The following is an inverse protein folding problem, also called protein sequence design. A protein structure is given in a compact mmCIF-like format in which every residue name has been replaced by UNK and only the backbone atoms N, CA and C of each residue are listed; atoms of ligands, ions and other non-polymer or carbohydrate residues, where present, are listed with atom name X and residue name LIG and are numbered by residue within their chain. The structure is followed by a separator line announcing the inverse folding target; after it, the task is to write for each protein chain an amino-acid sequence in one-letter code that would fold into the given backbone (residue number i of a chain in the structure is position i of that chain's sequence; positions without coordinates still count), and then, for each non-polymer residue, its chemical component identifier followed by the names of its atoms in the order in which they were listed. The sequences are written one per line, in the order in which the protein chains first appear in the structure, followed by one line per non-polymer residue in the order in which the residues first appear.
data_IF_270167440793
#
_entry.id   IF_270167440793
#
_cell.length_a   1.000
_cell.length_b   1.000
_cell.length_c   1.000
_cell.angle_alpha   90.00
_cell.angle_beta   90.00
_cell.angle_gamma   90.00
#
_symmetry.space_group_name_H-M   'P 1'
#
loop_
_entity.id
_entity.type
_entity.pdbx_description
1 polymer ?
#
# COMPACT_ATOMS: atom_id res chain seq x y z
N UNK A 1 8.95 -1.34 0.53
CA UNK A 1 9.92 -1.33 0.30
C UNK A 1 10.53 -2.49 -0.29
N UNK A 2 10.99 -2.14 -1.47
CA UNK A 2 11.97 -3.64 -1.85
C UNK A 2 13.31 -4.12 -1.45
N UNK A 3 13.26 -4.97 -0.92
CA UNK A 3 13.97 -5.47 0.35
C UNK A 3 14.99 -6.77 -0.19
N UNK A 4 16.50 -6.74 0.06
CA UNK A 4 17.04 -8.02 -0.39
C UNK A 4 16.88 -8.78 1.23
N UNK A 5 17.43 -10.36 0.96
CA UNK A 5 17.57 -11.23 1.64
C UNK A 5 18.37 -10.71 3.31
N UNK A 6 18.77 -9.97 3.00
CA UNK A 6 19.71 -8.77 4.33
C UNK A 6 18.73 -7.66 4.64
N UNK A 7 18.03 -7.48 4.36
CA UNK A 7 16.97 -6.20 4.38
C UNK A 7 17.60 -4.90 4.25
N UNK A 8 18.63 -4.65 3.35
CA UNK A 8 18.72 -3.42 2.30
C UNK A 8 17.89 -3.42 1.19
N UNK A 9 17.78 -2.09 0.86
CA UNK A 9 16.71 -1.55 -0.30
C UNK A 9 17.81 -1.40 -1.40
N UNK A 10 16.94 -2.52 -2.31
CA UNK A 10 17.05 -2.57 -3.96
C UNK A 10 16.90 -0.98 -4.38
N UNK A 11 17.80 -0.51 -4.51
CA UNK A 11 17.41 0.91 -5.22
C UNK A 11 17.36 1.23 -6.49
N UNK A 12 17.64 -0.45 -7.68
CA UNK A 12 17.15 0.10 -8.76
C UNK A 12 15.88 -1.10 -8.89
N UNK A 13 15.37 -1.28 -8.02
CA UNK A 13 14.23 -2.30 -7.87
C UNK A 13 13.07 -1.54 -8.50
N UNK A 14 12.66 -1.29 -9.46
CA UNK A 14 11.41 -0.39 -10.07
C UNK A 14 9.97 -1.42 -10.67
N UNK A 15 10.05 -2.29 -9.77
CA UNK A 15 8.80 -3.23 -10.23
C UNK A 15 7.48 -2.67 -10.19
N UNK A 16 6.54 -2.78 -10.59
CA UNK A 16 5.03 -2.14 -10.68
C UNK A 16 4.28 -2.95 -8.95
N UNK A 17 3.88 -1.68 -8.09
CA UNK A 17 3.37 -2.01 -7.37
C UNK A 17 1.85 -1.40 -7.55
N UNK A 18 0.84 -2.67 -6.92
CA UNK A 18 -0.67 -2.67 -6.72
C UNK A 18 -1.24 -2.48 -5.54
N UNK A 19 -1.69 -1.58 -5.64
CA UNK A 19 -2.82 -0.52 -4.19
C UNK A 19 -3.82 -1.43 -4.77
N UNK A 20 -4.64 -2.12 -3.81
CA UNK A 20 -5.76 -1.75 -3.53
C UNK A 20 -7.01 -1.54 -2.13
N UNK A 21 -7.98 -1.38 -1.87
CA UNK A 21 -8.83 -0.63 -0.98
C UNK A 21 -10.05 -1.69 -0.95
N UNK A 22 -10.38 -2.38 0.21
CA UNK A 22 -11.41 -2.50 0.82
C UNK A 22 -12.16 -1.80 2.20
N UNK A 23 -13.52 -2.61 2.37
CA UNK A 23 -13.90 -1.89 3.55
C UNK A 23 -14.29 -0.38 3.10
N UNK A 24 -13.84 0.29 4.94
CA UNK A 24 -13.90 1.66 5.24
C UNK A 24 -12.61 2.52 4.39
N UNK A 25 -12.03 1.92 3.30
CA UNK A 25 -10.54 2.34 2.81
C UNK A 25 -11.04 3.41 1.81
N UNK A 26 -10.55 4.32 1.10
CA UNK A 26 -10.57 4.56 -0.40
C UNK A 26 -9.02 5.01 -0.81
N UNK A 27 -8.19 4.41 -2.10
CA UNK A 27 -6.83 5.15 -2.28
C UNK A 27 -7.22 6.52 -2.65
N UNK A 28 -5.99 7.21 -2.44
CA UNK A 28 -5.72 8.48 -2.69
C UNK A 28 -4.37 8.43 -4.27
N UNK A 29 -4.83 8.77 -5.23
CA UNK A 29 -4.05 8.66 -6.38
C UNK A 29 -4.18 7.38 -7.19
N UNK A 30 -3.17 6.71 -7.95
CA UNK A 30 -3.36 5.26 -9.08
C UNK A 30 -2.58 4.48 -8.19
N UNK A 31 -3.87 3.66 -8.69
CA UNK A 31 -3.53 2.06 -8.23
C UNK A 31 -2.56 1.55 -8.24
N UNK A 32 -1.61 1.79 -9.40
CA UNK A 32 -0.04 1.37 -9.66
C UNK A 32 0.62 2.26 -9.43
N UNK A 33 1.83 1.93 -9.20
CA UNK A 33 2.85 2.98 -8.99
C UNK A 33 4.22 2.02 -9.25
N UNK A 34 4.90 2.59 -10.25
CA UNK A 34 6.56 2.50 -10.10
C UNK A 34 7.38 2.36 -8.73
N UNK A 35 7.88 1.76 -7.90
CA UNK A 35 9.09 2.23 -7.39
C UNK A 35 10.26 2.83 -7.75
N UNK A 36 10.64 3.88 -7.17
CA UNK A 36 11.66 5.15 -7.22
C UNK A 36 12.46 4.95 -6.03
N UNK A 37 13.74 4.52 -6.15
CA UNK A 37 15.33 4.32 -5.35
C UNK A 37 14.60 2.89 -4.30
N UNK A 38 14.00 2.30 -4.91
CA UNK A 38 13.28 0.99 -4.27
C UNK A 38 12.27 1.46 -3.23
N UNK A 39 12.28 2.16 -3.32
CA UNK A 39 10.93 2.66 -2.14
C UNK A 39 9.74 3.13 -2.95
N UNK A 40 8.72 3.18 -2.63
CA UNK A 40 7.29 3.68 -3.00
C UNK A 40 6.04 4.31 -1.98
N UNK A 41 5.36 4.83 -2.34
CA UNK A 41 4.27 5.09 -1.19
C UNK A 41 2.56 5.62 -1.88
N UNK A 42 1.41 4.87 -0.93
CA UNK A 42 0.49 5.79 -1.23
C UNK A 42 -0.45 6.11 0.06
N UNK A 43 -1.32 7.07 -0.34
CA UNK A 43 -1.94 7.50 1.50
C UNK A 43 -3.79 7.26 0.65
N UNK A 44 -4.12 6.99 1.55
CA UNK A 44 -5.68 5.83 1.77
C UNK A 44 -6.41 7.28 2.54
N UNK A 45 -7.38 7.05 2.65
CA UNK A 45 -8.75 7.79 3.36
C UNK A 45 -9.58 6.66 4.21
N UNK A 46 -10.16 7.53 5.19
CA UNK A 46 -11.12 6.47 5.61
C UNK A 46 -12.15 7.94 4.47
N UNK A 47 -13.49 7.02 4.55
CA UNK A 47 -14.73 6.84 3.70
C UNK A 47 -15.77 7.18 4.75
N UNK A 48 -15.44 7.88 5.86
CA UNK A 48 -16.82 8.13 6.93
C UNK A 48 -17.74 6.46 7.36
N UNK A 49 -16.89 5.20 7.32
CA UNK A 49 -17.82 4.60 7.56
C UNK A 49 -17.15 4.02 8.79
N UNK A 50 -17.23 2.98 10.01
CA UNK A 50 -16.69 2.18 11.08
C UNK A 50 -16.46 1.20 10.50
N UNK A 51 -15.86 0.45 10.95
CA UNK A 51 -15.73 -1.40 10.89
C UNK A 51 -14.09 -1.54 10.38
N UNK A 52 -14.24 -2.90 9.19
CA UNK A 52 -13.32 -3.37 9.32
C UNK A 52 -12.49 -2.62 7.78
N UNK A 53 -11.30 -2.52 7.37
CA UNK A 53 -11.00 -1.94 6.18
C UNK A 53 -9.55 -2.77 5.68
N UNK A 54 -9.27 -2.45 4.64
CA UNK A 54 -8.02 -3.47 4.29
C UNK A 54 -7.10 -2.70 2.71
N UNK A 55 -5.50 -2.58 2.99
CA UNK A 55 -5.14 -2.14 1.93
C UNK A 55 -4.11 -3.07 1.70
N UNK A 56 -4.53 -3.56 0.41
CA UNK A 56 -3.67 -4.76 -0.22
C UNK A 56 -2.14 -4.06 -0.82
N UNK A 57 -1.33 -3.83 -0.82
CA UNK A 57 0.02 -4.06 -1.53
C UNK A 57 0.71 -5.55 -2.15
N UNK A 58 0.35 -5.46 -3.45
CA UNK A 58 0.63 -6.65 -4.06
C UNK A 58 -0.23 -7.81 -3.54
N UNK A 59 0.59 -8.95 -3.13
CA UNK A 59 0.23 -9.72 -2.30
C UNK A 59 0.12 -9.91 -0.83
N UNK A 60 0.30 -8.74 -0.54
CA UNK A 60 0.19 -8.47 0.70
C UNK A 60 -0.78 -7.55 1.55
N UNK A 61 -1.40 -8.06 2.74
CA UNK A 61 -2.74 -7.34 2.97
C UNK A 61 -2.44 -6.59 4.44
N UNK A 62 -3.18 -5.38 4.57
CA UNK A 62 -2.50 -4.46 5.61
C UNK A 62 -4.28 -4.51 6.11
N UNK A 63 -4.39 -4.74 7.36
CA UNK A 63 -6.04 -5.03 7.99
C UNK A 63 -6.09 -3.56 9.15
N UNK A 64 -7.46 -2.64 8.63
CA UNK A 64 -7.18 -1.56 9.92
C UNK A 64 -8.85 -1.97 10.56
N UNK A 65 -8.75 -1.38 11.52
CA UNK A 65 -10.16 -1.36 12.72
C UNK A 65 -10.46 0.37 12.58
N UNK A 66 -11.21 1.02 11.80
CA UNK A 66 -11.88 2.08 11.65
C UNK A 66 -13.37 2.14 12.70
N UNK A 67 -13.14 3.11 14.07
CA UNK A 67 -13.58 3.14 14.94
C UNK A 67 -13.91 4.86 14.91
N UNK A 68 -15.01 5.52 14.63
CA UNK A 68 -16.00 6.50 14.51
C UNK A 68 -15.70 7.39 16.01
#
# INVERSE_FOLDING_TARGET
RALDEYGNLAPYWQEPVVFKCSGALELIGPEIISLKGGSGGCYVKTIGKAGKAALSVNDIEIEFNIDM
#
